data_IF_995114989108
#
_entry.id   IF_995114989108
#
_cell.length_a   1.000
_cell.length_b   1.000
_cell.length_c   1.000
_cell.angle_alpha   90.00
_cell.angle_beta   90.00
_cell.angle_gamma   90.00
#
_symmetry.space_group_name_H-M   'P 1'
#
loop_
_entity.id
_entity.type
_entity.pdbx_description
1 polymer ?
#
# COMPACT_ATOMS: atom_id res chain seq x y z
N UNK A 1 35.20 -95.22 -17.19
CA UNK A 1 34.53 -94.46 -16.31
C UNK A 1 35.67 -93.36 -16.16
N UNK A 2 35.30 -91.95 -16.29
CA UNK A 2 36.35 -91.38 -16.88
C UNK A 2 35.56 -89.80 -15.81
N UNK A 3 36.77 -89.21 -15.15
CA UNK A 3 36.55 -88.66 -13.92
C UNK A 3 36.92 -86.96 -14.60
N UNK A 4 35.72 -86.61 -14.19
CA UNK A 4 36.34 -85.08 -14.67
C UNK A 4 36.80 -84.10 -13.09
N UNK A 5 37.80 -83.50 -12.89
CA UNK A 5 38.30 -82.28 -11.78
C UNK A 5 37.50 -80.96 -12.37
N UNK A 6 36.65 -80.74 -10.98
CA UNK A 6 36.20 -79.26 -10.96
C UNK A 6 37.14 -78.52 -10.07
N UNK A 7 37.54 -77.61 -10.68
CA UNK A 7 38.76 -76.62 -10.25
C UNK A 7 38.05 -75.38 -10.03
N UNK A 8 37.69 -75.50 -8.17
CA UNK A 8 37.29 -73.53 -7.91
C UNK A 8 38.22 -73.21 -8.35
N UNK A 9 37.43 -71.75 -8.54
CA UNK A 9 38.38 -69.96 -8.65
C UNK A 9 37.77 -69.81 -7.14
N UNK A 10 39.00 -69.21 -6.34
CA UNK A 10 38.69 -68.42 -5.26
C UNK A 10 38.83 -66.83 -5.60
N UNK A 11 37.89 -66.11 -5.66
CA UNK A 11 37.83 -64.87 -6.40
C UNK A 11 38.22 -64.01 -5.32
N UNK A 12 39.58 -63.40 -4.76
CA UNK A 12 39.45 -62.86 -3.94
C UNK A 12 38.83 -61.41 -3.48
N UNK A 13 38.46 -61.05 -2.31
CA UNK A 13 37.82 -60.00 -1.80
C UNK A 13 38.48 -58.73 -1.71
N UNK A 14 38.49 -57.46 -2.13
CA UNK A 14 39.65 -56.74 -2.00
C UNK A 14 38.72 -55.97 -0.86
N UNK A 15 39.00 -55.07 0.07
CA UNK A 15 38.30 -54.68 0.98
C UNK A 15 38.13 -53.24 0.19
N UNK A 16 36.75 -52.92 0.42
CA UNK A 16 36.18 -51.30 0.34
C UNK A 16 36.50 -50.51 1.31
N UNK A 17 37.57 -49.86 0.49
CA UNK A 17 37.85 -48.33 1.87
C UNK A 17 36.83 -47.11 1.71
N UNK A 18 36.20 -47.33 3.03
CA UNK A 18 35.19 -46.35 3.07
C UNK A 18 36.02 -45.12 3.11
N UNK A 19 35.78 -44.21 2.04
CA UNK A 19 36.60 -42.45 1.64
C UNK A 19 35.13 -41.68 2.86
N UNK A 20 35.54 -41.38 4.08
CA UNK A 20 34.53 -40.11 4.68
C UNK A 20 34.62 -38.86 3.65
N UNK A 21 33.55 -38.73 3.12
CA UNK A 21 33.72 -37.51 2.41
C UNK A 21 33.40 -36.28 3.73
N UNK A 22 34.36 -35.21 3.54
CA UNK A 22 34.38 -34.45 4.09
C UNK A 22 33.16 -33.28 3.85
N UNK A 23 32.67 -33.27 4.33
CA UNK A 23 31.24 -32.01 4.66
C UNK A 23 32.21 -30.86 4.41
N UNK A 24 31.78 -30.17 3.42
CA UNK A 24 32.42 -28.98 2.66
C UNK A 24 31.84 -28.27 3.91
N UNK A 25 32.50 -26.65 4.40
CA UNK A 25 32.28 -26.27 5.41
C UNK A 25 30.91 -25.41 4.87
N UNK A 26 29.40 -25.74 5.45
CA UNK A 26 28.50 -24.36 5.23
C UNK A 26 28.97 -22.81 4.52
N UNK A 27 28.31 -22.46 3.90
CA UNK A 27 28.70 -21.06 4.01
C UNK A 27 27.84 -20.47 5.29
N UNK A 28 29.69 -19.98 5.63
CA UNK A 28 28.79 -18.63 6.69
C UNK A 28 27.38 -18.06 6.58
N UNK A 29 26.36 -18.14 7.18
CA UNK A 29 25.37 -17.02 7.03
C UNK A 29 25.61 -15.83 6.69
N UNK A 30 25.41 -15.11 5.57
CA UNK A 30 25.96 -13.90 5.18
C UNK A 30 24.99 -12.91 6.18
N UNK A 31 25.25 -11.95 6.72
CA UNK A 31 24.62 -11.51 7.02
C UNK A 31 23.46 -10.02 6.48
N UNK A 32 23.06 -9.69 6.80
CA UNK A 32 21.83 -9.30 5.54
C UNK A 32 22.67 -7.94 5.69
N UNK A 33 22.95 -7.20 3.72
CA UNK A 33 23.45 -6.72 3.56
C UNK A 33 22.49 -5.02 4.29
N UNK A 34 22.73 -4.07 4.71
CA UNK A 34 22.20 -3.25 4.80
C UNK A 34 21.18 -2.91 3.53
N UNK A 35 20.03 -2.83 3.39
CA UNK A 35 19.30 -2.36 1.78
C UNK A 35 19.39 -1.17 1.98
N UNK A 36 19.74 -0.37 0.97
CA UNK A 36 19.84 1.16 0.62
C UNK A 36 18.52 1.53 0.99
N UNK A 37 17.94 2.28 2.05
CA UNK A 37 16.48 3.13 2.14
C UNK A 37 15.66 2.43 3.28
N UNK A 38 15.92 1.38 4.24
CA UNK A 38 15.11 1.59 4.90
C UNK A 38 15.23 1.94 6.19
N UNK A 39 14.38 2.34 6.95
CA UNK A 39 14.30 3.60 7.57
C UNK A 39 13.36 3.68 8.87
N UNK A 40 13.83 3.93 10.53
CA UNK A 40 12.71 4.62 11.36
C UNK A 40 13.81 5.45 11.99
N UNK A 41 12.14 6.38 12.01
CA UNK A 41 12.76 7.55 12.66
C UNK A 41 11.53 8.22 13.43
N UNK A 42 11.88 8.57 14.95
CA UNK A 42 10.84 9.40 15.55
C UNK A 42 10.58 10.09 15.09
N UNK A 43 8.89 10.84 15.02
CA UNK A 43 8.16 11.84 14.47
C UNK A 43 7.79 12.56 15.72
N UNK A 44 7.50 12.11 16.70
CA UNK A 44 7.28 12.60 18.17
C UNK A 44 6.70 11.98 19.31
N UNK A 45 6.92 12.15 19.94
CA UNK A 45 7.19 11.32 21.83
C UNK A 45 7.30 10.14 21.87
N UNK A 46 6.95 8.99 21.59
CA UNK A 46 6.79 7.60 21.37
C UNK A 46 6.45 6.93 19.92
N UNK A 47 5.83 7.88 18.77
CA UNK A 47 5.82 7.94 17.69
C UNK A 47 6.53 7.68 16.38
N UNK A 48 6.81 6.86 15.71
CA UNK A 48 8.07 6.42 14.84
C UNK A 48 7.71 6.49 13.15
N UNK A 49 8.08 6.73 12.39
CA UNK A 49 7.86 6.42 11.26
C UNK A 49 8.51 5.33 10.13
N UNK A 50 8.44 4.68 9.98
CA UNK A 50 8.97 3.43 9.46
C UNK A 50 9.03 3.58 7.75
N UNK A 51 9.80 2.98 7.12
CA UNK A 51 9.95 2.56 5.75
C UNK A 51 11.05 2.10 4.79
N UNK A 52 11.19 2.00 3.49
CA UNK A 52 12.06 1.59 2.80
C UNK A 52 12.68 3.05 1.59
N UNK A 53 11.90 4.17 1.93
CA UNK A 53 12.03 5.25 0.88
C UNK A 53 11.32 5.70 -0.22
N UNK A 54 10.05 4.68 0.18
CA UNK A 54 9.00 4.79 -1.23
C UNK A 54 7.81 4.37 -0.25
N UNK A 55 7.59 3.23 0.14
CA UNK A 55 6.61 2.99 1.30
C UNK A 55 7.14 3.06 2.48
N UNK A 56 5.61 3.98 3.64
CA UNK A 56 6.30 4.26 4.91
C UNK A 56 4.70 3.69 5.46
N UNK A 57 5.27 2.88 6.94
CA UNK A 57 4.21 2.92 8.14
C UNK A 57 4.20 3.77 9.15
N UNK A 58 3.62 3.62 10.31
CA UNK A 58 3.63 4.04 11.49
C UNK A 58 4.02 3.11 12.74
N UNK A 59 4.78 3.49 13.74
CA UNK A 59 4.22 2.58 15.04
C UNK A 59 4.33 3.32 16.69
N UNK A 60 3.40 3.12 17.29
CA UNK A 60 3.36 3.67 18.57
C UNK A 60 3.79 2.91 19.46
N UNK A 61 4.88 3.23 20.59
CA UNK A 61 5.49 2.14 21.39
C UNK A 61 4.60 3.13 22.80
N UNK A 62 3.97 1.97 23.82
CA UNK A 62 3.59 2.15 24.50
C UNK A 62 3.60 0.98 25.83
N UNK A 63 3.46 1.49 26.93
CA UNK A 63 4.21 0.66 28.04
C UNK A 63 3.12 -0.93 28.11
N UNK A 64 2.29 -1.43 27.45
CA UNK A 64 1.85 -2.45 26.99
C UNK A 64 1.87 -2.92 25.96
N UNK A 65 2.75 -2.31 25.19
CA UNK A 65 3.01 -2.99 23.94
C UNK A 65 3.03 -1.89 22.55
N UNK A 66 2.98 -2.13 21.02
CA UNK A 66 3.41 -1.74 20.06
C UNK A 66 1.94 -1.74 19.77
N UNK A 67 1.58 -0.81 19.10
CA UNK A 67 0.66 0.00 17.46
C UNK A 67 1.08 -0.25 16.53
N UNK A 68 0.76 -0.70 15.55
CA UNK A 68 1.48 -0.66 14.41
C UNK A 68 0.68 -0.29 13.16
N UNK A 69 0.81 0.89 12.51
CA UNK A 69 -0.02 0.69 11.19
C UNK A 69 0.98 0.43 9.88
N UNK A 70 0.00 -0.35 8.83
CA UNK A 70 0.64 -0.42 7.99
C UNK A 70 1.80 -1.07 7.95
N UNK A 71 2.31 -2.82 7.86
CA UNK A 71 3.21 -3.24 7.66
C UNK A 71 4.34 -3.68 6.46
N UNK A 72 3.15 -2.50 5.46
CA UNK A 72 3.82 -2.55 3.73
C UNK A 72 4.11 -4.20 3.21
N UNK A 73 5.15 -4.84 3.23
CA UNK A 73 5.40 -5.74 2.28
C UNK A 73 6.04 -6.91 3.62
N UNK A 74 6.19 -8.09 2.72
CA UNK A 74 6.54 -9.05 4.27
C UNK A 74 7.98 -9.08 3.92
N UNK A 75 8.96 -8.51 2.75
CA UNK A 75 10.17 -8.32 3.72
C UNK A 75 10.48 -6.79 4.42
N UNK A 76 9.73 -5.85 3.94
CA UNK A 76 9.98 -4.66 5.23
C UNK A 76 9.58 -5.02 6.69
N UNK A 77 8.46 -5.62 6.87
CA UNK A 77 7.97 -6.27 7.47
C UNK A 77 8.93 -7.14 8.60
N UNK A 78 9.49 -8.32 7.87
CA UNK A 78 10.35 -9.02 8.59
C UNK A 78 11.80 -8.14 8.83
N UNK A 79 12.01 -6.95 8.58
CA UNK A 79 12.99 -6.37 8.69
C UNK A 79 12.76 -5.55 10.19
N UNK A 80 11.32 -5.26 10.01
CA UNK A 80 10.81 -4.31 11.28
C UNK A 80 10.36 -5.29 12.32
N UNK A 81 10.27 -6.30 12.30
CA UNK A 81 10.19 -6.98 13.75
C UNK A 81 11.39 -7.12 13.83
N UNK A 82 12.29 -7.50 13.41
CA UNK A 82 13.91 -7.43 13.74
C UNK A 82 14.02 -6.19 14.61
N UNK A 83 14.24 -5.60 14.03
CA UNK A 83 14.22 -4.30 14.55
C UNK A 83 13.40 -3.31 15.31
N UNK A 84 12.32 -3.73 15.72
CA UNK A 84 11.72 -3.90 17.39
C UNK A 84 12.14 -4.41 18.18
N UNK A 85 12.36 -5.38 17.69
CA UNK A 85 12.86 -6.88 19.04
C UNK A 85 14.31 -6.18 19.76
N UNK A 86 14.64 -5.26 19.09
CA UNK A 86 16.21 -5.01 19.50
C UNK A 86 16.00 -3.26 20.14
N UNK A 87 15.66 -2.87 19.35
CA UNK A 87 15.08 -1.39 19.70
C UNK A 87 14.19 -1.25 21.23
N UNK A 88 13.02 -2.41 21.21
CA UNK A 88 11.90 -2.29 22.29
C UNK A 88 11.89 -3.84 22.78
N UNK A 89 12.80 -4.11 23.37
CA UNK A 89 13.18 -6.16 24.00
C UNK A 89 11.74 -6.06 24.84
N UNK A 90 11.03 -7.01 24.59
CA UNK A 90 10.19 -7.28 25.15
C UNK A 90 8.82 -6.79 24.89
N UNK A 91 8.58 -6.17 24.50
CA UNK A 91 7.50 -5.16 24.31
C UNK A 91 6.80 -5.72 22.53
N UNK A 92 5.88 -6.24 23.18
CA UNK A 92 5.22 -7.03 21.40
C UNK A 92 4.19 -6.01 20.68
N UNK A 93 4.13 -6.11 19.48
CA UNK A 93 2.91 -5.29 18.65
C UNK A 93 1.64 -6.26 19.14
N UNK A 94 0.73 -5.37 19.58
CA UNK A 94 -0.55 -5.43 20.46
C UNK A 94 -1.68 -5.62 18.78
N UNK A 95 -1.30 -4.82 18.42
CA UNK A 95 -2.35 -4.16 17.15
C UNK A 95 -1.37 -3.97 16.01
N UNK A 96 -2.24 -4.49 14.93
CA UNK A 96 -1.46 -3.92 13.31
C UNK A 96 -3.70 -3.54 12.39
N UNK A 97 -2.69 -2.18 12.11
CA UNK A 97 -4.07 -1.45 11.69
C UNK A 97 -3.70 -1.69 10.53
N UNK A 98 -4.75 -1.34 9.76
CA UNK A 98 -4.37 -1.33 7.99
C UNK A 98 -5.33 -0.11 7.77
N UNK A 99 -4.54 0.53 6.97
CA UNK A 99 -5.17 1.99 6.34
C UNK A 99 -5.97 2.24 5.52
N UNK A 100 -6.22 0.71 4.46
CA UNK A 100 -6.88 -0.02 3.15
C UNK A 100 -6.30 -1.11 2.93
N UNK A 101 -7.15 -1.58 1.92
CA UNK A 101 -7.04 -3.09 1.31
C UNK A 101 -5.96 -2.98 0.21
N UNK A 102 -4.93 -2.12 -0.14
CA UNK A 102 -4.14 -1.96 -1.21
C UNK A 102 -3.16 -3.35 -0.33
N UNK A 103 -2.61 -3.63 -1.80
CA UNK A 103 -1.32 -4.93 -1.14
C UNK A 103 -0.13 -4.65 -0.61
N UNK A 104 0.09 -3.46 -0.73
CA UNK A 104 1.31 -2.20 -1.03
C UNK A 104 1.52 -2.08 0.85
N UNK A 105 0.28 -2.09 1.51
CA UNK A 105 -0.06 -1.87 2.95
C UNK A 105 -0.26 -2.53 3.73
N UNK A 106 -0.72 -3.55 3.35
CA UNK A 106 -1.30 -4.92 4.34
C UNK A 106 -0.58 -6.28 3.99
N UNK A 107 0.24 -6.54 2.98
CA UNK A 107 1.03 -7.73 2.72
C UNK A 107 1.87 -8.12 3.95
N UNK A 108 2.35 -7.56 4.79
CA UNK A 108 3.57 -7.74 5.88
C UNK A 108 2.78 -8.31 6.94
N UNK A 109 1.72 -8.15 7.28
CA UNK A 109 0.51 -8.21 8.36
C UNK A 109 0.71 -9.66 9.13
N UNK A 110 0.74 -10.49 8.29
CA UNK A 110 0.56 -11.84 8.75
C UNK A 110 1.95 -12.21 9.99
N UNK A 111 3.12 -11.42 9.46
CA UNK A 111 4.23 -11.74 10.74
C UNK A 111 4.28 -11.32 12.29
N UNK A 112 3.13 -10.41 12.42
CA UNK A 112 2.83 -10.41 14.24
C UNK A 112 1.25 -10.86 14.18
N UNK A 113 0.75 -12.02 13.77
CA UNK A 113 -0.30 -12.69 13.76
C UNK A 113 -0.34 -13.36 15.31
N UNK A 114 1.29 -13.26 15.99
CA UNK A 114 1.33 -14.59 17.17
C UNK A 114 0.41 -13.45 18.05
N UNK A 115 0.78 -12.12 18.62
CA UNK A 115 0.60 -11.44 19.69
C UNK A 115 0.03 -10.51 19.00
N UNK A 116 -0.61 -9.66 18.11
CA UNK A 116 -1.39 -8.66 17.37
C UNK A 116 -2.84 -8.78 17.23
N UNK A 117 -4.29 -8.38 17.08
CA UNK A 117 -4.92 -8.39 16.73
C UNK A 117 -4.76 -7.41 15.55
N UNK A 118 -5.68 -7.21 14.46
CA UNK A 118 -5.89 -6.55 13.44
C UNK A 118 -7.18 -5.85 13.06
N UNK A 119 -6.85 -4.84 12.99
CA UNK A 119 -8.03 -3.73 12.85
C UNK A 119 -8.31 -3.00 11.65
N UNK A 120 -9.89 -2.70 11.14
CA UNK A 120 -9.38 -2.17 9.84
C UNK A 120 -10.79 -1.80 9.17
N UNK A 121 -11.06 -0.84 8.59
CA UNK A 121 -12.65 -0.48 7.87
C UNK A 121 -12.84 -1.41 7.59
N UNK A 122 -14.25 -1.80 7.64
CA UNK A 122 -14.96 -2.57 7.01
C UNK A 122 -15.25 -3.50 5.43
N UNK A 123 -14.95 -2.45 5.05
CA UNK A 123 -14.93 -2.22 3.32
C UNK A 123 -13.45 -3.21 3.23
N UNK A 124 -12.19 -3.61 3.85
CA UNK A 124 -11.50 -4.00 3.84
C UNK A 124 -11.60 -5.28 3.87
N UNK A 125 -12.53 -6.16 4.09
CA UNK A 125 -13.04 -7.33 4.31
C UNK A 125 -13.68 -7.62 2.75
N UNK A 126 -14.55 -6.81 2.50
CA UNK A 126 -15.32 -6.73 1.19
C UNK A 126 -14.33 -6.59 -0.14
N UNK A 127 -13.15 -5.89 -0.10
CA UNK A 127 -12.29 -5.83 -0.83
C UNK A 127 -11.79 -6.92 -1.38
N UNK A 128 -10.82 -7.69 -0.21
CA UNK A 128 -10.20 -8.63 0.23
C UNK A 128 -11.35 -10.36 -1.02
N UNK A 129 -12.63 -10.17 -0.13
CA UNK A 129 -13.34 -11.35 -0.98
C UNK A 129 -13.49 -10.89 -2.55
N UNK A 130 -13.19 -9.87 -3.19
CA UNK A 130 -13.29 -9.72 -4.22
C UNK A 130 -14.66 -9.11 -4.59
N UNK A 131 -15.72 -8.84 -3.90
CA UNK A 131 -16.99 -7.95 -4.35
C UNK A 131 -16.84 -6.79 -4.43
N UNK A 132 -15.81 -6.00 -4.32
CA UNK A 132 -15.74 -4.88 -4.97
C UNK A 132 -15.66 -5.01 -6.66
N UNK A 133 -16.17 -4.12 -6.92
CA UNK A 133 -16.08 -4.22 -9.21
C UNK A 133 -14.84 -3.79 -9.15
N UNK A 134 -13.90 -2.60 -8.56
CA UNK A 134 -12.60 -2.14 -8.72
C UNK A 134 -11.65 -2.58 -7.73
N UNK A 135 -10.33 -3.31 -7.86
CA UNK A 135 -9.78 -3.76 -7.31
C UNK A 135 -9.02 -2.94 -6.61
N UNK A 136 -7.82 -2.64 -5.93
CA UNK A 136 -7.23 -2.04 -4.91
C UNK A 136 -5.94 -1.56 -6.10
N UNK A 137 -5.86 -0.26 -6.00
CA UNK A 137 -4.89 0.60 -7.07
C UNK A 137 -4.89 0.54 -8.74
N UNK A 138 -4.11 0.05 -9.14
CA UNK A 138 -4.26 0.66 -10.30
C UNK A 138 -4.65 -1.06 -11.27
N UNK A 139 -5.60 -1.90 -10.73
CA UNK A 139 -5.93 -3.33 -11.12
C UNK A 139 -7.34 -3.28 -11.61
N UNK A 140 -7.71 -3.82 -12.68
CA UNK A 140 -9.13 -3.29 -12.98
C UNK A 140 -9.89 -4.31 -13.67
N UNK A 141 -10.30 -5.28 -13.22
CA UNK A 141 -11.28 -6.39 -14.07
C UNK A 141 -12.51 -5.61 -14.84
N UNK A 142 -11.86 -6.14 -16.55
CA UNK A 142 -12.56 -5.18 -17.30
C UNK A 142 -13.39 -5.70 -18.12
N UNK A 143 -13.16 -7.11 -17.89
CA UNK A 143 -14.47 -8.31 -18.41
C UNK A 143 -15.48 -8.78 -17.00
N UNK A 144 -15.30 -8.12 -15.88
CA UNK A 144 -16.26 -8.44 -15.16
C UNK A 144 -16.25 -10.09 -15.05
N UNK A 145 -14.88 -10.79 -14.81
CA UNK A 145 -14.86 -12.07 -14.43
C UNK A 145 -14.25 -12.97 -13.32
N UNK A 146 -13.95 -11.95 -12.40
CA UNK A 146 -13.72 -11.51 -10.82
C UNK A 146 -11.80 -12.27 -10.89
N UNK A 147 -11.72 -12.05 -11.95
CA UNK A 147 -9.99 -12.57 -12.02
C UNK A 147 -9.37 -11.16 -12.60
N UNK A 148 -8.18 -11.37 -13.08
CA UNK A 148 -7.25 -10.41 -13.44
C UNK A 148 -6.08 -11.15 -14.33
N UNK A 149 -6.22 -11.06 -15.61
CA UNK A 149 -5.41 -11.41 -16.87
C UNK A 149 -4.34 -10.29 -16.89
N UNK A 150 -2.77 -10.70 -17.28
CA UNK A 150 -1.45 -9.86 -17.40
C UNK A 150 -1.96 -8.62 -18.12
N UNK A 151 -3.15 -9.01 -18.91
CA UNK A 151 -3.22 -7.35 -19.89
C UNK A 151 -3.65 -6.59 -19.05
N UNK A 152 -4.90 -6.93 -18.13
CA UNK A 152 -5.63 -6.05 -17.34
C UNK A 152 -4.77 -5.38 -15.96
N UNK A 153 -3.44 -5.92 -15.60
CA UNK A 153 -2.17 -5.40 -14.87
C UNK A 153 -1.35 -4.64 -15.40
N UNK A 154 -0.78 -4.96 -16.49
CA UNK A 154 0.27 -4.00 -17.06
C UNK A 154 -0.29 -3.18 -17.85
N UNK A 155 -1.84 -3.20 -18.41
CA UNK A 155 -2.21 -2.25 -19.62
C UNK A 155 -3.63 -1.53 -19.05
N UNK A 156 -4.29 -1.32 -18.31
CA UNK A 156 -5.29 -1.35 -18.15
C UNK A 156 -5.89 -0.14 -18.64
N UNK A 157 -5.18 0.22 -20.28
CA UNK A 157 -6.46 0.71 -21.34
C UNK A 157 -6.57 1.96 -21.26
N UNK A 158 -7.14 2.38 -22.60
CA UNK A 158 -7.35 3.81 -22.63
C UNK A 158 -8.68 4.64 -22.16
N UNK A 159 -9.67 3.73 -21.68
CA UNK A 159 -10.90 3.73 -20.87
C UNK A 159 -10.51 4.51 -19.60
N UNK A 160 -9.78 4.01 -19.37
CA UNK A 160 -8.92 4.66 -17.81
C UNK A 160 -7.80 5.10 -17.63
N UNK A 161 -7.59 6.52 -18.27
CA UNK A 161 -6.39 7.24 -18.86
C UNK A 161 -5.38 7.75 -17.48
N UNK A 162 -6.36 7.61 -16.11
CA UNK A 162 -5.74 7.67 -14.83
C UNK A 162 -5.23 6.36 -14.17
N UNK A 163 -5.60 5.28 -14.72
CA UNK A 163 -4.77 4.02 -14.42
C UNK A 163 -3.66 3.49 -14.57
N UNK A 164 -2.45 3.37 -13.77
CA UNK A 164 -0.88 3.35 -14.34
C UNK A 164 -1.20 1.44 -14.00
N UNK A 165 -0.18 0.74 -14.92
CA UNK A 165 -0.19 -0.27 -15.23
C UNK A 165 0.95 -0.59 -14.27
N UNK A 166 0.85 -2.02 -13.57
CA UNK A 166 1.58 -3.01 -12.70
C UNK A 166 2.27 -3.72 -13.73
N UNK A 167 3.80 -3.56 -12.91
CA UNK A 167 4.74 -4.36 -13.99
C UNK A 167 4.41 -5.85 -14.08
N UNK A 168 4.93 -6.56 -15.28
CA UNK A 168 4.41 -8.05 -15.27
C UNK A 168 5.09 -8.81 -14.35
N UNK A 169 6.19 -8.64 -13.11
CA UNK A 169 6.53 -9.14 -12.37
C UNK A 169 5.60 -9.29 -11.36
N UNK A 170 4.65 -8.44 -10.97
CA UNK A 170 3.77 -8.22 -9.99
C UNK A 170 2.64 -9.76 -9.99
N UNK A 171 2.02 -9.70 -11.36
CA UNK A 171 1.38 -10.27 -11.81
C UNK A 171 2.41 -12.13 -11.49
N UNK A 172 3.18 -11.92 -12.04
CA UNK A 172 3.96 -13.19 -11.92
C UNK A 172 4.09 -13.92 -10.78
N UNK A 173 4.47 -12.59 -9.74
CA UNK A 173 4.00 -13.40 -8.06
C UNK A 173 2.96 -13.40 -7.42
N UNK A 174 2.38 -13.32 -7.99
CA UNK A 174 0.83 -13.44 -7.04
C UNK A 174 -0.07 -14.36 -8.26
N UNK A 175 0.36 -14.10 -9.23
CA UNK A 175 -0.30 -15.84 -10.14
C UNK A 175 0.15 -16.93 -9.49
N UNK A 176 -0.61 -17.27 -8.09
CA UNK A 176 0.31 -18.39 -7.62
C UNK A 176 -0.17 -19.65 -7.83
N UNK A 177 -0.72 -20.04 -8.47
CA UNK A 177 -1.03 -21.28 -9.19
C UNK A 177 -0.41 -21.81 -10.68
N UNK A 178 0.07 -20.64 -11.07
CA UNK A 178 0.30 -20.54 -12.66
C UNK A 178 -0.68 -20.50 -13.28
N UNK A 179 -1.70 -20.20 -12.91
CA UNK A 179 -3.24 -20.95 -14.19
C UNK A 179 -2.91 -19.42 -15.39
N UNK A 180 -2.57 -18.15 -15.15
CA UNK A 180 -2.46 -17.34 -16.24
C UNK A 180 -3.22 -15.99 -15.53
N UNK A 181 -4.34 -16.40 -14.32
CA UNK A 181 -5.07 -15.83 -13.74
C UNK A 181 -4.72 -14.95 -12.17
N UNK A 182 -4.78 -13.92 -12.06
CA UNK A 182 -4.71 -13.87 -10.50
C UNK A 182 -6.23 -13.75 -9.92
N UNK A 183 -6.05 -13.88 -9.15
CA UNK A 183 -7.70 -13.69 -7.64
C UNK A 183 -7.12 -13.14 -6.89
N UNK A 184 -8.81 -12.44 -6.33
CA UNK A 184 -8.42 -11.62 -5.25
C UNK A 184 -7.78 -12.52 -4.14
N UNK A 185 -8.19 -14.29 -4.41
CA UNK A 185 -7.52 -15.01 -2.82
C UNK A 185 -6.20 -14.97 -2.99
N UNK A 186 -5.61 -15.14 -4.38
CA UNK A 186 -4.38 -15.61 -4.29
C UNK A 186 -3.58 -13.74 -3.81
N UNK A 187 -4.03 -12.74 -4.77
CA UNK A 187 -3.44 -11.57 -4.03
C UNK A 187 -3.78 -10.87 -2.40
N UNK A 188 -4.22 -11.78 -1.53
CA UNK A 188 -4.48 -11.84 -0.49
C UNK A 188 -3.81 -12.66 0.00
N UNK A 189 -3.29 -13.89 -0.23
CA UNK A 189 -2.65 -14.87 0.53
C UNK A 189 -2.20 -14.89 1.67
N UNK A 190 -1.17 -13.91 1.22
CA UNK A 190 -0.26 -13.57 2.70
C UNK A 190 -0.96 -12.80 3.56
N UNK A 191 -1.95 -11.77 3.64
CA UNK A 191 -2.66 -10.70 4.36
C UNK A 191 -3.80 -11.51 5.22
N UNK A 192 -3.17 -11.31 6.80
CA UNK A 192 -3.85 -11.70 7.99
C UNK A 192 -5.23 -10.78 7.79
N UNK A 193 -6.39 -11.75 7.59
CA UNK A 193 -7.50 -10.64 7.74
C UNK A 193 -8.01 -9.99 9.14
N UNK A 194 -8.55 -8.83 9.20
CA UNK A 194 -8.68 -7.94 10.36
C UNK A 194 -9.54 -8.80 11.15
N UNK A 195 -9.33 -8.78 12.46
CA UNK A 195 -10.32 -9.46 13.93
C UNK A 195 -11.29 -8.42 14.07
N UNK A 196 -11.05 -7.70 14.10
CA UNK A 196 -12.18 -5.89 14.58
C UNK A 196 -12.27 -5.37 13.16
N UNK A 197 -13.29 -5.57 12.84
CA UNK A 197 -13.89 -4.24 11.87
C UNK A 197 -14.35 -2.87 12.80
N UNK A 198 -14.46 -1.65 12.23
CA UNK A 198 -15.77 -0.56 12.36
C UNK A 198 -15.88 -0.17 11.01
N UNK A 199 -16.82 0.79 11.14
CA UNK A 199 -18.21 1.38 9.92
C UNK A 199 -17.23 2.80 9.57
N UNK A 200 -17.89 3.41 10.91
CA UNK A 200 -16.58 5.17 11.06
C UNK A 200 -15.85 5.66 11.48
N UNK A 201 -15.91 5.18 13.07
CA UNK A 201 -15.02 5.80 13.88
C UNK A 201 -14.77 4.15 14.80
N UNK A 202 -13.76 4.47 15.24
CA UNK A 202 -13.05 3.52 16.25
C UNK A 202 -12.21 4.28 17.53
N UNK A 203 -12.06 4.31 18.86
CA UNK A 203 -11.14 4.67 19.68
C UNK A 203 -10.06 3.08 20.01
N UNK A 204 -9.25 3.44 20.30
CA UNK A 204 -8.43 2.60 20.99
C UNK A 204 -7.38 3.10 22.00
N UNK A 205 -6.95 2.13 23.22
CA UNK A 205 -6.52 2.92 23.97
C UNK A 205 -5.43 1.72 24.52
N UNK A 206 -4.47 2.06 24.41
CA UNK A 206 -3.33 0.98 24.80
C UNK A 206 -2.17 1.88 25.86
N UNK A 207 -1.82 0.97 27.09
CA UNK A 207 -0.61 1.18 27.47
C UNK A 207 -0.82 3.14 28.04
N UNK A 208 -2.07 3.05 28.12
CA UNK A 208 -2.03 5.35 28.48
C UNK A 208 -2.59 5.95 27.08
N UNK A 209 -1.86 5.57 25.99
CA UNK A 209 -2.29 6.11 24.72
C UNK A 209 -3.48 5.59 24.58
N UNK A 210 -3.78 6.41 23.38
CA UNK A 210 -5.00 6.74 22.90
C UNK A 210 -5.08 7.28 21.60
N UNK A 211 -5.82 6.37 20.67
CA UNK A 211 -5.32 6.88 18.95
C UNK A 211 -7.75 6.65 18.71
N UNK A 212 -7.35 7.34 17.46
CA UNK A 212 -8.67 7.20 16.65
C UNK A 212 -8.35 7.09 15.04
N UNK A 213 -9.25 6.29 14.87
CA UNK A 213 -9.55 5.34 13.70
C UNK A 213 -10.44 6.16 13.54
N UNK A 214 -10.84 6.82 12.20
CA UNK A 214 -11.68 7.22 11.29
C UNK A 214 -11.35 7.25 9.70
N UNK A 215 -13.03 6.15 9.60
CA UNK A 215 -13.49 6.27 7.89
C UNK A 215 -12.99 8.02 7.44
N UNK A 216 -12.61 8.16 6.37
CA UNK A 216 -12.59 9.54 5.75
C UNK A 216 -13.50 9.70 4.59
N UNK A 217 -14.96 9.35 4.12
CA UNK A 217 -15.37 8.47 2.86
C UNK A 217 -14.83 7.82 1.35
N UNK A 218 -15.36 8.29 0.51
CA UNK A 218 -14.79 7.54 -0.24
C UNK A 218 -13.90 8.58 -0.75
N UNK A 219 -12.71 8.22 -1.60
CA UNK A 219 -11.30 9.16 -2.18
C UNK A 219 -10.56 8.07 -2.79
N UNK A 220 -9.59 7.93 -2.54
CA UNK A 220 -8.32 6.86 -2.91
C UNK A 220 -8.94 5.27 -2.72
N UNK A 221 -9.42 4.85 -2.20
CA UNK A 221 -9.87 3.60 -1.69
C UNK A 221 -11.39 4.02 -1.07
N UNK A 222 -12.11 2.78 -1.15
CA UNK A 222 -13.85 3.03 -0.45
C UNK A 222 -13.76 2.32 1.01
N UNK A 223 -12.40 1.76 1.25
CA UNK A 223 -12.20 0.87 2.87
C UNK A 223 -11.35 2.01 3.46
N UNK A 224 -10.80 3.23 3.12
CA UNK A 224 -9.78 3.84 3.78
C UNK A 224 -10.06 4.54 5.26
N UNK A 225 -8.76 4.28 5.85
CA UNK A 225 -8.89 4.46 7.27
C UNK A 225 -7.36 5.51 7.38
N UNK A 226 -7.82 7.34 8.54
CA UNK A 226 -6.74 7.95 8.77
C UNK A 226 -6.60 7.31 10.17
N UNK A 227 -5.63 7.39 10.91
CA UNK A 227 -4.96 7.20 12.44
C UNK A 227 -4.68 8.73 13.17
N UNK A 228 -5.52 9.18 13.94
CA UNK A 228 -4.95 10.16 14.48
C UNK A 228 -4.80 9.63 16.15
N UNK A 229 -3.28 10.69 16.17
CA UNK A 229 -2.71 10.77 17.11
C UNK A 229 -2.59 11.60 18.47
N UNK A 230 -3.92 11.85 19.41
CA UNK A 230 -3.68 13.41 19.78
C UNK A 230 -3.10 13.48 20.78
N UNK A 231 -2.45 12.88 21.21
CA UNK A 231 -1.35 12.93 22.03
C UNK A 231 -0.29 13.89 21.59
N UNK A 232 0.40 13.09 20.09
CA UNK A 232 1.43 13.23 19.77
C UNK A 232 1.26 14.12 18.73
N UNK A 233 -0.20 15.06 18.41
CA UNK A 233 -0.87 15.75 17.06
C UNK A 233 -0.21 15.52 16.24
N UNK A 234 -0.65 13.88 16.18
CA UNK A 234 -0.16 13.42 14.29
C UNK A 234 -1.36 12.77 13.45
N UNK A 235 -1.61 13.09 12.41
CA UNK A 235 -2.31 12.23 11.83
C UNK A 235 -1.43 11.09 9.86
N UNK A 236 -1.79 9.88 10.58
CA UNK A 236 -1.55 9.14 9.76
C UNK A 236 -2.19 8.89 8.58
N UNK A 237 -1.94 9.27 7.35
CA UNK A 237 -3.30 8.64 6.10
C UNK A 237 -2.12 8.11 5.38
N UNK A 238 -2.82 6.79 4.88
CA UNK A 238 -1.28 6.44 3.71
C UNK A 238 -1.59 7.39 2.33
N UNK A 239 -2.57 7.03 1.83
CA UNK A 239 -2.54 7.12 0.35
C UNK A 239 -3.18 8.20 0.00
N UNK A 240 -4.38 8.75 0.61
CA UNK A 240 -4.69 10.45 0.97
C UNK A 240 -4.57 11.21 2.03
N UNK A 241 -3.90 12.42 1.72
CA UNK A 241 -5.07 13.34 0.93
C UNK A 241 -3.50 13.31 -0.10
N UNK A 242 -2.97 12.84 -0.32
CA UNK A 242 -1.77 12.97 -1.10
C UNK A 242 -1.37 12.03 -1.92
N UNK A 243 -1.80 11.11 -2.54
CA UNK A 243 -1.49 10.31 -3.72
C UNK A 243 -0.42 10.36 -4.08
N UNK A 244 1.34 10.14 -3.76
CA UNK A 244 1.74 10.40 -4.68
C UNK A 244 3.37 9.62 -4.13
N UNK A 245 3.43 8.65 -5.24
CA UNK A 245 4.94 7.94 -5.42
C UNK A 245 6.10 9.05 -5.69
N UNK A 246 5.51 10.20 -6.08
CA UNK A 246 6.29 10.99 -6.67
C UNK A 246 5.99 12.33 -6.25
N UNK A 247 5.20 12.51 -4.72
CA UNK A 247 5.00 14.04 -4.26
C UNK A 247 6.02 14.50 -3.36
N UNK A 248 7.29 15.12 -3.36
CA UNK A 248 8.16 15.75 -2.89
C UNK A 248 7.73 16.91 -2.19
N UNK A 249 6.45 17.50 -2.27
CA UNK A 249 5.38 18.72 -1.70
C UNK A 249 4.01 18.59 -1.93
N UNK A 250 2.78 19.08 -1.28
CA UNK A 250 2.13 18.76 -1.49
C UNK A 250 1.36 20.06 -2.63
N UNK A 251 2.59 20.94 -2.56
CA UNK A 251 2.05 21.92 -4.11
C UNK A 251 2.96 21.30 -4.82
N UNK A 252 2.62 20.00 -5.43
CA UNK A 252 2.65 18.97 -7.25
C UNK A 252 1.68 18.63 -7.36
N UNK A 253 0.71 19.06 -8.27
CA UNK A 253 -0.50 18.08 -8.95
C UNK A 253 -0.37 16.66 -8.75
N UNK A 254 -1.27 16.27 -8.40
CA UNK A 254 -1.19 14.84 -8.17
C UNK A 254 -1.54 14.09 -9.33
N UNK A 255 -0.71 12.84 -8.87
CA UNK A 255 -0.74 12.08 -10.43
C UNK A 255 -2.34 11.23 -10.54
N UNK A 256 -2.83 11.29 -11.77
CA UNK A 256 -4.13 10.53 -12.45
C UNK A 256 -4.47 9.53 -12.10
N UNK A 257 -2.58 9.12 -11.82
CA UNK A 257 -2.70 7.56 -12.15
C UNK A 257 -3.57 6.57 -11.28
N UNK A 258 -5.08 6.37 -11.23
CA UNK A 258 -4.92 5.58 -10.19
C UNK A 258 -6.07 6.41 -9.24
N UNK A 259 -6.36 7.57 -9.40
CA UNK A 259 -6.84 8.37 -8.23
C UNK A 259 -8.03 9.14 -8.05
N UNK A 260 -8.41 9.34 -9.44
CA UNK A 260 -9.55 10.22 -9.45
C UNK A 260 -11.18 9.26 -9.89
N UNK A 261 -10.80 8.54 -10.57
CA UNK A 261 -11.61 8.05 -11.33
C UNK A 261 -12.51 7.06 -10.90
N UNK A 262 -11.93 6.13 -9.53
CA UNK A 262 -12.61 5.18 -8.69
C UNK A 262 -13.80 5.81 -7.97
N UNK A 263 -13.81 6.85 -7.51
CA UNK A 263 -14.74 7.78 -6.76
C UNK A 263 -15.14 9.33 -6.69
N UNK A 264 -16.19 9.80 -6.56
CA UNK A 264 -16.58 10.78 -6.71
C UNK A 264 -15.87 12.23 -6.53
N UNK A 265 -15.20 12.71 -7.17
CA UNK A 265 -14.52 14.07 -6.96
C UNK A 265 -14.99 14.62 -5.47
N UNK A 266 -16.03 14.91 -5.59
CA UNK A 266 -17.48 15.59 -4.48
C UNK A 266 -17.00 14.84 -3.41
N UNK A 267 -16.84 13.14 -3.12
CA UNK A 267 -16.25 12.69 -2.35
C UNK A 267 -14.91 12.98 -1.62
N UNK A 268 -14.29 12.68 -2.80
CA UNK A 268 -12.51 13.46 -1.80
C UNK A 268 -12.94 14.87 -1.58
N UNK A 269 -13.29 15.78 -1.95
CA UNK A 269 -13.46 16.78 -1.44
C UNK A 269 -14.09 17.09 0.10
N UNK A 270 -15.12 15.93 0.56
CA UNK A 270 -15.63 15.81 1.66
C UNK A 270 -14.56 15.28 2.59
N UNK A 271 -13.55 14.32 1.90
CA UNK A 271 -12.72 13.55 2.75
C UNK A 271 -11.75 14.82 3.33
N UNK A 272 -11.67 15.51 2.27
CA UNK A 272 -10.49 16.87 2.87
C UNK A 272 -11.14 17.49 3.66
N UNK A 273 -12.21 17.91 3.48
CA UNK A 273 -13.26 18.52 5.01
C UNK A 273 -12.90 17.89 6.21
N UNK A 274 -13.07 16.97 6.14
CA UNK A 274 -13.19 15.87 7.30
C UNK A 274 -11.72 16.19 8.10
N UNK A 275 -10.59 15.67 7.82
CA UNK A 275 -9.12 15.80 8.11
C UNK A 275 -8.97 17.26 8.07
N UNK A 276 -9.31 17.93 7.71
CA UNK A 276 -8.66 19.60 8.05
C UNK A 276 -9.79 19.79 9.33
N UNK A 277 -10.87 19.79 9.76
CA UNK A 277 -11.81 19.34 10.48
C UNK A 277 -10.53 18.72 12.14
N UNK A 278 -10.07 17.89 12.21
CA UNK A 278 -9.20 17.22 12.63
C UNK A 278 -7.75 17.91 13.44
N UNK A 279 -7.73 17.49 14.92
CA UNK A 279 -6.97 18.13 15.79
C UNK A 279 -5.13 17.89 15.40
N UNK A 280 -4.50 17.99 14.73
CA UNK A 280 -2.81 17.30 14.28
C UNK A 280 -2.44 18.69 13.71
N UNK A 281 -1.06 18.85 14.02
CA UNK A 281 0.14 19.45 13.64
C UNK A 281 0.80 19.05 12.10
N UNK A 282 1.15 17.74 12.19
CA UNK A 282 1.84 16.99 11.24
C UNK A 282 0.89 15.91 10.87
N UNK A 283 0.98 15.66 9.32
CA UNK A 283 0.81 14.53 8.65
C UNK A 283 1.47 13.69 7.89
N UNK A 284 1.50 12.56 8.78
CA UNK A 284 2.71 11.69 7.87
C UNK A 284 2.20 10.59 6.97
N UNK A 285 2.74 10.37 6.14
CA UNK A 285 1.87 9.39 4.85
C UNK A 285 2.51 8.09 4.86
N UNK A 286 1.59 6.95 3.82
CA UNK A 286 2.32 6.30 3.14
C UNK A 286 3.30 6.13 2.03
N UNK A 287 3.37 6.99 1.46
CA UNK A 287 3.98 6.94 0.06
C UNK A 287 4.86 8.75 0.50
N UNK A 288 6.21 8.33 -0.35
CA UNK A 288 6.74 9.87 -0.35
C UNK A 288 7.95 9.75 1.09
N UNK A 289 8.85 10.57 1.01
CA UNK A 289 9.89 10.54 2.03
C UNK A 289 9.24 11.73 3.17
N UNK A 290 8.64 12.68 2.73
CA UNK A 290 8.22 14.31 3.45
C UNK A 290 6.61 14.29 3.87
N UNK A 291 6.78 14.36 5.06
CA UNK A 291 5.78 14.58 5.95
C UNK A 291 4.89 16.21 6.10
N UNK A 292 3.81 16.64 5.81
CA UNK A 292 3.04 17.32 5.71
C UNK A 292 2.90 17.78 6.89
N UNK A 293 2.20 19.47 6.35
CA UNK A 293 1.68 20.51 7.92
C UNK A 293 -0.12 20.15 7.66
N UNK A 294 -0.61 20.24 8.81
CA UNK A 294 -2.24 20.48 8.52
C UNK A 294 -2.55 21.31 7.74
N UNK A 295 -2.24 22.64 6.89
CA UNK A 295 -2.02 23.45 6.09
C UNK A 295 -1.91 23.10 4.79
N UNK A 296 -1.27 21.94 4.39
CA UNK A 296 -0.92 21.84 3.29
C UNK A 296 -2.51 21.15 2.74
N UNK A 297 -3.18 20.24 3.51
CA UNK A 297 -3.96 19.66 3.17
C UNK A 297 -5.05 20.60 2.64
N UNK A 298 -5.30 21.85 3.38
CA UNK A 298 -6.04 22.64 2.68
C UNK A 298 -5.64 23.32 1.53
N UNK A 299 -4.27 23.25 0.64
CA UNK A 299 -4.13 23.43 -0.44
C UNK A 299 -4.72 22.23 -1.36
N UNK A 300 -4.12 21.17 -0.85
CA UNK A 300 -4.92 20.15 -1.39
C UNK A 300 -6.48 20.31 -2.00
N UNK A 301 -6.82 20.21 -0.92
CA UNK A 301 -8.31 20.28 -1.19
C UNK A 301 -8.89 21.74 -2.37
N UNK A 302 -7.97 22.70 -1.92
CA UNK A 302 -8.06 23.67 -2.92
C UNK A 302 -8.26 23.30 -4.71
N UNK A 303 -6.91 22.83 -4.45
CA UNK A 303 -7.05 22.42 -5.99
C UNK A 303 -8.06 21.73 -6.69
N UNK A 304 -8.23 20.62 -5.78
CA UNK A 304 -9.86 19.58 -6.20
C UNK A 304 -10.65 20.31 -6.35
N UNK A 305 -11.23 21.13 -5.76
CA UNK A 305 -12.39 22.42 -5.79
C UNK A 305 -12.29 23.28 -7.22
N UNK A 306 -11.07 23.61 -7.18
CA UNK A 306 -10.64 24.54 -8.73
C UNK A 306 -10.61 23.67 -9.75
N UNK A 307 -10.36 22.81 -9.93
CA UNK A 307 -10.08 21.83 -10.82
C UNK A 307 -11.51 21.45 -11.23
N UNK A 308 -12.49 20.88 -10.42
CA UNK A 308 -13.81 20.36 -10.04
C UNK A 308 -14.81 21.70 -10.69
N UNK A 309 -14.36 22.64 -10.72
CA UNK A 309 -15.20 23.84 -10.74
C UNK A 309 -14.92 24.10 -12.31
N UNK A 310 -13.88 24.43 -13.01
CA UNK A 310 -13.03 25.14 -13.89
C UNK A 310 -13.78 23.82 -15.20
N UNK A 311 -13.38 22.63 -15.01
CA UNK A 311 -14.13 21.56 -15.82
C UNK A 311 -15.41 21.38 -15.86
N UNK A 312 -16.06 21.37 -14.49
CA UNK A 312 -17.67 21.38 -15.15
C UNK A 312 -18.32 22.60 -15.82
N UNK A 313 -17.48 23.47 -15.54
CA UNK A 313 -17.97 24.87 -15.92
C UNK A 313 -18.13 25.00 -17.68
N UNK A 314 -16.63 24.47 -18.01
CA UNK A 314 -16.60 24.05 -19.77
C UNK A 314 -17.17 22.81 -20.26
N UNK A 315 -17.83 22.08 -19.37
CA UNK A 315 -18.58 21.17 -20.05
C UNK A 315 -20.06 21.48 -19.87
N UNK A 316 -20.64 22.53 -18.70
CA UNK A 316 -21.83 23.09 -19.35
C UNK A 316 -22.01 23.92 -20.37
N UNK A 317 -20.87 24.71 -21.02
CA UNK A 317 -20.44 25.45 -21.88
C UNK A 317 -20.60 24.42 -23.55
N UNK A 318 -20.39 23.05 -22.92
CA UNK A 318 -20.63 22.26 -24.52
C UNK A 318 -18.92 22.03 -24.68
N UNK A 319 -17.90 22.39 -23.88
CA UNK A 319 -16.66 22.13 -24.24
C UNK A 319 -16.34 21.09 -24.84
N UNK A 320 -15.63 20.50 -25.40
CA UNK A 320 -14.76 19.11 -25.77
C UNK A 320 -13.55 19.09 -24.25
N UNK A 321 -14.05 17.65 -24.41
CA UNK A 321 -12.10 17.56 -23.57
C UNK A 321 -10.96 18.13 -23.83
N UNK A 322 -11.03 17.91 -25.49
CA UNK A 322 -9.46 18.37 -26.31
C UNK A 322 -9.64 20.14 -25.80
N UNK A 323 -10.91 21.06 -26.16
CA UNK A 323 -10.90 22.09 -25.82
C UNK A 323 -10.54 22.35 -24.21
N UNK A 324 -11.18 22.03 -23.56
CA UNK A 324 -10.71 21.52 -21.65
C UNK A 324 -9.33 21.68 -21.44
N UNK A 325 -8.77 20.44 -21.85
CA UNK A 325 -7.20 20.78 -21.69
C UNK A 325 -6.48 21.98 -22.48
N UNK A 326 -7.21 22.66 -23.59
CA UNK A 326 -6.69 23.82 -24.25
C UNK A 326 -6.79 25.17 -23.47
N UNK A 327 -7.86 25.21 -22.82
CA UNK A 327 -8.66 26.23 -21.94
C UNK A 327 -8.70 26.57 -20.84
N UNK A 328 -8.12 25.47 -19.87
CA UNK A 328 -8.12 25.59 -18.57
C UNK A 328 -6.47 25.29 -18.23
N UNK A 329 -6.13 26.32 -17.13
CA UNK A 329 -5.24 26.56 -17.56
C UNK A 329 -4.66 26.49 -15.75
N UNK A 330 -5.59 26.09 -15.00
CA UNK A 330 -5.05 26.41 -14.04
C UNK A 330 -3.55 27.12 -12.98
N UNK A 331 -4.01 28.45 -13.46
CA UNK A 331 -3.18 29.52 -13.46
C UNK A 331 -2.59 29.38 -12.29
N UNK A 332 -3.16 29.37 -11.16
CA UNK A 332 -3.03 29.41 -9.51
C UNK A 332 -1.99 28.56 -9.44
N UNK A 333 -1.72 27.23 -10.23
CA UNK A 333 -0.93 26.04 -9.58
C UNK A 333 0.28 25.99 -10.95
N UNK A 334 0.49 27.01 -11.58
CA UNK A 334 1.63 26.56 -12.60
C UNK A 334 2.94 26.70 -12.22
N UNK A 335 2.99 27.34 -10.90
CA UNK A 335 4.13 27.20 -10.02
C UNK A 335 4.44 25.83 -9.07
N UNK A 336 3.28 24.67 -9.08
CA UNK A 336 3.47 23.74 -8.68
C UNK A 336 4.41 22.53 -9.24
N UNK A 337 5.01 21.84 -8.47
CA UNK A 337 5.77 20.58 -9.47
C UNK A 337 4.75 19.56 -10.10
N UNK A 338 5.26 18.97 -11.29
CA UNK A 338 4.30 18.22 -12.37
C UNK A 338 3.21 18.95 -13.00
N UNK A 339 3.33 20.28 -12.99
CA UNK A 339 2.33 21.07 -13.29
C UNK A 339 2.45 20.72 -14.86
N UNK A 340 3.57 20.91 -15.30
CA UNK A 340 3.79 20.82 -17.30
C UNK A 340 3.20 19.15 -17.66
N UNK A 341 3.57 18.05 -16.78
CA UNK A 341 3.42 16.87 -16.68
C UNK A 341 1.68 16.60 -16.96
N UNK A 342 1.45 16.94 -15.69
CA UNK A 342 0.08 16.18 -15.16
C UNK A 342 -1.37 17.24 -15.25
N UNK A 343 -1.14 18.22 -15.73
CA UNK A 343 -2.37 19.04 -15.72
C UNK A 343 -2.89 18.87 -16.93
N UNK A 344 -2.86 18.07 -17.95
CA UNK A 344 -3.97 17.64 -19.03
C UNK A 344 -4.38 16.51 -18.53
N UNK A 345 -3.96 15.69 -17.53
CA UNK A 345 -4.42 14.46 -16.98
C UNK A 345 -5.31 14.63 -16.19
N UNK A 346 -4.71 15.63 -15.16
CA UNK A 346 -5.87 15.84 -14.00
C UNK A 346 -7.06 16.65 -14.85
N UNK A 347 -7.14 17.07 -15.66
CA UNK A 347 -8.38 17.65 -16.97
C UNK A 347 -8.84 16.69 -16.73
N UNK A 348 -8.48 15.58 -17.60
CA UNK A 348 -9.04 14.32 -18.35
C UNK A 348 -9.84 13.47 -16.98
N UNK A 349 -9.14 13.63 -15.97
CA UNK A 349 -9.30 12.44 -14.94
C UNK A 349 -10.95 13.25 -14.21
N UNK A 350 -10.59 14.46 -14.27
CA UNK A 350 -11.64 15.34 -13.60
C UNK A 350 -12.76 14.97 -14.38
N UNK A 351 -12.33 15.33 -15.47
CA UNK A 351 -14.02 15.26 -17.03
C UNK A 351 -14.32 14.11 -16.93
N UNK A 352 -13.91 12.76 -17.16
CA UNK A 352 -13.77 11.64 -16.58
C UNK A 352 -14.85 11.15 -15.62
N UNK A 353 -14.60 11.36 -14.61
CA UNK A 353 -15.47 11.53 -13.62
C UNK A 353 -16.28 11.89 -13.06
N UNK A 354 -16.70 13.41 -13.72
CA UNK A 354 -17.77 14.05 -13.64
C UNK A 354 -19.07 13.74 -14.76
N UNK A 355 -18.56 13.01 -15.58
CA UNK A 355 -19.49 12.36 -16.45
C UNK A 355 -20.21 11.06 -15.98
N UNK A 356 -19.10 10.23 -15.12
CA UNK A 356 -19.72 9.22 -14.60
C UNK A 356 -20.53 9.19 -13.24
N UNK A 357 -20.35 10.44 -12.46
CA UNK A 357 -20.86 10.43 -11.50
C UNK A 357 -21.91 11.75 -11.48
N UNK A 358 -22.27 12.33 -12.27
CA UNK A 358 -22.89 13.43 -12.12
C UNK A 358 -24.43 12.91 -12.00
#
# INVERSE_FOLDING_TARGET
MRYRALTLFLAGLAPIAWQSAAQAPRPAAQQPRPQPGRTIAKITGDLYRFGNGVWFGVFLVTSNGIILVDPISTDLATWLKEEMTQRFPGVPVRYVIYSHSHWDHIEGGGLFAETAQFIAQEGVLKNMDGRYPHMPGDMIDRNNNGQFELEEITAPGAAHPGVCGMPASFFQSHDRNHDGHMTPAELYAEVRRPDIVYSERLQLTLGGKTIELLYPGKNHADDGTVVLFPAERVLFSADFPADALVRTSMRSLPSACGNFDGHPLAEWIKSYKLIEGLDFDILAQGHGSVMFKKSDVAEGRQFFEDLVAEVSAGMAQGKSLAELKQTILLEKYKDWAQYQRLREDDIDAAYNNLKIYR
#
